data_IF_383971225920
#
_entry.id   IF_383971225920
#
_cell.length_a   1.000
_cell.length_b   1.000
_cell.length_c   1.000
_cell.angle_alpha   90.00
_cell.angle_beta   90.00
_cell.angle_gamma   90.00
#
_symmetry.space_group_name_H-M   'P 1'
#
loop_
_entity.id
_entity.type
_entity.pdbx_description
1 polymer ?
#
# COMPACT_ATOMS: atom_id res chain seq x y z
N UNK A 1 12.84 21.47 -3.50
CA UNK A 1 11.74 20.32 -3.78
C UNK A 1 10.93 20.59 -2.98
N UNK A 2 9.86 20.40 -2.76
CA UNK A 2 8.39 20.30 -1.57
C UNK A 2 8.62 18.81 -0.99
N UNK A 3 8.54 18.53 0.32
CA UNK A 3 8.57 17.11 0.76
C UNK A 3 6.83 16.98 0.99
N UNK A 4 6.88 15.21 -0.03
CA UNK A 4 5.16 15.19 0.49
C UNK A 4 5.05 14.54 1.64
N UNK A 5 6.15 13.81 2.33
CA UNK A 5 5.87 13.38 3.57
C UNK A 5 7.51 13.98 4.34
N UNK A 6 6.97 14.24 5.63
CA UNK A 6 8.02 14.63 6.47
C UNK A 6 7.51 13.76 8.16
N UNK A 7 8.82 13.02 8.65
CA UNK A 7 8.79 12.24 9.48
C UNK A 7 9.89 12.78 10.75
N UNK A 8 9.11 12.80 12.01
CA UNK A 8 9.86 13.88 13.18
C UNK A 8 9.88 13.22 14.46
N UNK A 9 11.18 12.81 14.49
CA UNK A 9 11.04 11.99 15.46
C UNK A 9 10.63 10.99 16.45
N UNK A 10 10.21 9.78 15.11
CA UNK A 10 8.86 9.00 15.12
C UNK A 10 9.89 7.64 16.20
N UNK A 11 9.46 7.41 17.08
CA UNK A 11 9.33 6.20 18.00
C UNK A 11 8.33 5.02 17.61
N UNK A 12 8.68 3.85 17.30
CA UNK A 12 7.90 2.75 17.79
C UNK A 12 7.85 2.00 18.66
N UNK A 13 7.00 1.31 19.15
CA UNK A 13 6.50 -0.14 20.01
C UNK A 13 5.70 -1.17 19.96
N UNK A 14 6.30 -2.56 19.80
CA UNK A 14 5.37 -3.50 20.03
C UNK A 14 5.97 -3.79 21.45
N UNK A 15 4.77 -3.65 21.86
CA UNK A 15 4.30 -3.54 24.01
C UNK A 15 5.60 -3.00 24.59
N UNK A 16 6.13 -3.28 25.12
CA UNK A 16 7.62 -2.73 26.15
C UNK A 16 8.52 -2.71 24.79
N UNK A 17 8.55 -3.60 23.68
CA UNK A 17 9.72 -3.57 22.55
C UNK A 17 10.01 -2.11 21.85
N UNK A 18 10.41 -1.39 22.18
CA UNK A 18 11.43 -0.15 20.85
C UNK A 18 11.84 -0.73 19.58
N UNK A 19 10.95 -0.35 18.53
CA UNK A 19 11.53 -0.77 17.61
C UNK A 19 12.58 0.46 16.37
N UNK A 20 11.51 1.40 17.04
CA UNK A 20 12.70 2.47 15.85
C UNK A 20 12.76 3.40 17.19
N UNK A 21 13.44 4.02 16.84
CA UNK A 21 14.13 5.34 17.84
C UNK A 21 15.02 6.10 17.04
N UNK A 22 13.70 7.55 17.43
CA UNK A 22 13.98 8.63 16.95
C UNK A 22 14.47 9.06 15.79
N UNK A 23 13.53 8.11 14.77
CA UNK A 23 13.66 8.37 13.17
C UNK A 23 13.07 9.60 12.50
N UNK A 24 14.16 10.14 11.98
CA UNK A 24 13.58 11.31 10.90
C UNK A 24 13.70 11.40 9.76
N UNK A 25 12.87 11.51 8.75
CA UNK A 25 12.63 10.98 7.31
C UNK A 25 11.83 12.28 6.40
N UNK A 26 12.59 12.64 5.23
CA UNK A 26 11.63 13.39 4.60
C UNK A 26 12.13 12.78 3.29
N UNK A 27 10.89 13.05 2.52
CA UNK A 27 10.50 12.16 1.18
C UNK A 27 9.86 13.08 0.05
N UNK A 28 10.77 13.24 -0.76
CA UNK A 28 10.43 14.39 -1.88
C UNK A 28 8.74 14.00 -2.66
N UNK A 29 8.23 14.79 -3.29
CA UNK A 29 7.29 14.88 -4.07
C UNK A 29 7.60 14.51 -5.38
N UNK A 30 6.85 13.69 -5.83
CA UNK A 30 7.08 13.22 -7.58
C UNK A 30 8.31 12.24 -7.86
N UNK A 31 8.76 11.37 -6.81
CA UNK A 31 10.02 10.66 -6.79
C UNK A 31 10.14 9.73 -5.99
N UNK A 32 10.36 8.46 -6.18
CA UNK A 32 11.15 6.97 -6.05
C UNK A 32 11.43 7.21 -4.36
N UNK A 33 11.57 6.80 -3.76
CA UNK A 33 12.90 6.87 -2.69
C UNK A 33 12.56 5.35 -1.97
N UNK A 34 13.94 4.77 -2.03
CA UNK A 34 14.35 3.27 -1.28
C UNK A 34 14.96 3.59 0.33
N UNK A 35 14.14 2.85 1.06
CA UNK A 35 14.78 2.48 2.15
C UNK A 35 15.43 1.43 2.47
N UNK A 36 16.87 1.62 2.16
CA UNK A 36 17.53 0.14 2.49
C UNK A 36 18.21 -0.29 3.91
N UNK A 37 18.74 -1.43 4.36
CA UNK A 37 18.95 -1.94 5.33
C UNK A 37 19.16 -3.44 5.74
N UNK A 38 19.66 -3.59 6.59
CA UNK A 38 19.73 -5.61 6.98
C UNK A 38 18.17 -5.94 7.48
N UNK A 39 18.19 -6.97 7.71
CA UNK A 39 16.71 -7.87 8.13
C UNK A 39 16.73 -7.28 9.04
N UNK A 40 15.45 -6.92 9.55
CA UNK A 40 14.77 -6.77 10.76
C UNK A 40 15.54 -5.15 11.29
N UNK A 41 15.98 -4.38 10.50
CA UNK A 41 16.62 -2.85 11.02
C UNK A 41 14.71 -2.21 10.80
N UNK A 42 13.68 -2.68 10.94
CA UNK A 42 12.53 -1.62 11.00
C UNK A 42 12.16 -0.69 9.56
N UNK A 43 12.71 -1.41 8.68
CA UNK A 43 12.09 -0.80 7.60
C UNK A 43 10.59 -0.89 7.18
N UNK A 44 10.19 -2.52 7.06
CA UNK A 44 8.79 -2.49 7.13
C UNK A 44 7.73 -1.79 8.17
N UNK A 45 8.24 -1.57 9.33
CA UNK A 45 7.72 -1.08 10.82
C UNK A 45 7.59 0.33 10.24
N UNK A 46 8.42 1.17 9.83
CA UNK A 46 8.60 2.51 9.42
C UNK A 46 7.13 2.71 8.36
N UNK A 47 7.34 1.49 7.01
CA UNK A 47 6.35 1.97 6.22
C UNK A 47 4.96 1.76 6.67
N UNK A 48 4.88 1.18 7.54
CA UNK A 48 3.11 0.33 8.26
C UNK A 48 3.26 2.04 8.93
N UNK A 49 3.95 2.97 9.52
CA UNK A 49 3.38 3.98 10.02
C UNK A 49 2.50 5.06 9.56
N UNK A 50 3.26 5.15 7.66
CA UNK A 50 2.60 6.27 7.30
C UNK A 50 0.53 6.07 6.54
N UNK A 51 0.65 4.69 6.54
CA UNK A 51 -1.09 4.41 6.63
C UNK A 51 -1.96 4.10 7.67
N UNK A 52 -1.05 4.25 8.65
CA UNK A 52 -1.73 4.09 10.25
C UNK A 52 -2.12 2.77 10.58
N UNK A 53 -1.45 1.62 9.27
CA UNK A 53 -1.70 0.12 9.78
C UNK A 53 -1.87 -0.74 10.98
N UNK A 54 -0.55 -0.11 11.56
CA UNK A 54 0.10 -0.49 12.91
C UNK A 54 -1.53 -0.65 13.95
N UNK A 55 -2.53 0.80 13.83
CA UNK A 55 -3.65 0.36 15.09
C UNK A 55 -4.38 -0.23 14.31
N UNK A 56 -4.51 -1.83 13.67
CA UNK A 56 -5.08 -2.94 14.01
C UNK A 56 -4.48 -3.93 15.09
N UNK A 57 -3.39 -3.11 15.02
CA UNK A 57 -2.86 -3.86 16.35
C UNK A 57 -3.12 -3.62 17.73
N UNK A 58 -3.22 -3.95 18.56
CA UNK A 58 -3.30 -3.27 19.98
C UNK A 58 -2.17 -3.18 20.84
N UNK A 59 -1.41 -4.28 20.42
CA UNK A 59 0.12 -3.76 21.18
C UNK A 59 1.19 -2.91 20.66
N UNK A 60 0.87 -2.09 19.25
CA UNK A 60 1.59 -1.09 18.72
C UNK A 60 1.18 0.26 18.77
N UNK A 61 2.47 0.99 19.37
CA UNK A 61 2.19 2.34 19.15
C UNK A 61 3.32 3.14 18.85
N UNK A 62 3.41 4.37 18.25
CA UNK A 62 3.76 5.40 17.38
C UNK A 62 3.75 6.63 18.71
N UNK A 63 5.46 7.41 18.65
CA UNK A 63 5.06 8.48 19.08
C UNK A 63 5.76 9.52 18.28
N UNK A 64 5.69 10.61 18.11
CA UNK A 64 6.84 12.26 17.40
C UNK A 64 5.55 12.35 16.19
N UNK A 65 5.98 13.05 15.16
CA UNK A 65 5.34 13.98 14.50
C UNK A 65 5.16 13.14 12.82
N UNK A 66 4.46 12.96 11.95
CA UNK A 66 4.32 12.53 10.62
C UNK A 66 3.30 13.00 9.27
N UNK A 67 4.15 14.01 9.31
CA UNK A 67 3.23 14.79 7.69
C UNK A 67 2.75 14.85 6.32
N UNK A 68 1.93 14.36 6.43
CA UNK A 68 1.92 13.82 4.55
C UNK A 68 0.97 15.58 3.94
N UNK A 69 1.74 16.14 2.96
CA UNK A 69 0.97 17.25 2.47
C UNK A 69 0.65 18.50 3.43
N UNK A 70 1.60 18.26 4.96
CA UNK A 70 1.72 19.43 5.64
C UNK A 70 0.96 18.83 6.27
N UNK A 71 0.09 17.94 6.77
CA UNK A 71 -0.88 17.47 7.38
C UNK A 71 -0.03 16.40 8.64
N UNK A 72 -0.24 16.42 9.87
CA UNK A 72 0.38 15.68 10.60
C UNK A 72 -1.01 14.58 10.88
N UNK A 73 -0.18 13.44 9.83
CA UNK A 73 -1.28 11.98 10.18
C UNK A 73 -1.58 10.81 11.32
N UNK A 74 -0.24 11.24 12.15
CA UNK A 74 -0.38 10.79 13.72
C UNK A 74 -1.70 11.55 14.60
N UNK A 75 -1.95 12.75 13.51
CA UNK A 75 -3.32 13.59 14.89
C UNK A 75 -4.71 12.57 14.92
N UNK A 76 -5.28 12.38 15.96
CA UNK A 76 -6.25 11.60 16.27
C UNK A 76 -7.87 11.86 15.24
N UNK A 77 -7.73 13.09 14.97
CA UNK A 77 -8.60 13.54 14.04
C UNK A 77 -8.96 13.50 12.82
N UNK A 78 -7.57 13.05 12.06
CA UNK A 78 -7.54 12.56 10.68
C UNK A 78 -8.62 11.14 10.69
N UNK A 79 -9.26 11.44 9.37
CA UNK A 79 -9.68 10.26 9.24
C UNK A 79 -8.85 9.58 8.22
N UNK A 80 -8.69 8.27 9.18
CA UNK A 80 -7.82 7.21 9.19
C UNK A 80 -8.10 6.02 7.60
N UNK A 81 -9.85 6.05 7.18
CA UNK A 81 -10.40 5.58 5.96
C UNK A 81 -9.58 6.48 4.66
N UNK A 82 -10.02 7.83 5.02
CA UNK A 82 -9.83 8.83 3.86
C UNK A 82 -8.09 8.59 3.49
N UNK A 83 -7.01 8.52 5.19
CA UNK A 83 -5.56 8.20 5.05
C UNK A 83 -5.10 7.28 4.01
N UNK A 84 -5.99 5.95 4.20
CA UNK A 84 -5.61 4.67 3.53
C UNK A 84 -6.11 4.67 1.79
N UNK A 85 -7.18 5.43 1.48
CA UNK A 85 -7.12 5.83 0.28
C UNK A 85 -6.60 6.80 -0.39
N UNK A 86 -5.59 7.74 -0.14
CA UNK A 86 -4.48 8.36 -0.39
C UNK A 86 -3.56 7.55 -0.56
N UNK A 87 -2.70 6.83 0.87
CA UNK A 87 -2.11 5.52 0.88
C UNK A 87 -1.94 4.59 1.22
N UNK A 88 -2.00 4.37 -0.19
CA UNK A 88 -1.74 2.75 -0.46
C UNK A 88 -0.59 1.71 0.03
N UNK A 89 -1.13 0.86 0.39
CA UNK A 89 0.37 -0.71 0.59
C UNK A 89 0.19 -1.70 -0.37
N UNK A 90 1.66 -1.87 -0.75
CA UNK A 90 1.40 -3.13 -1.11
C UNK A 90 2.64 -4.33 -0.56
N UNK A 91 2.52 -5.60 0.51
CA UNK A 91 3.09 -6.07 1.10
C UNK A 91 3.54 -7.21 0.82
N UNK A 92 4.57 -7.78 0.96
CA UNK A 92 5.66 -8.56 0.85
C UNK A 92 4.87 -9.62 0.68
N UNK A 93 4.43 -10.10 1.06
CA UNK A 93 3.27 -11.54 1.07
C UNK A 93 1.86 -11.07 0.31
N UNK A 94 1.82 -11.96 -1.46
CA UNK A 94 0.47 -11.79 -1.86
C UNK A 94 -0.84 -11.64 -0.97
N UNK A 95 -1.59 -10.92 -0.90
CA UNK A 95 -3.06 -11.12 -0.27
C UNK A 95 -3.88 -10.64 -1.04
N UNK A 96 -4.49 -11.72 -2.19
CA UNK A 96 -5.80 -11.40 -2.85
C UNK A 96 -6.80 -12.15 -1.93
N UNK A 97 -7.93 -10.85 -2.35
CA UNK A 97 -9.41 -11.29 -1.45
C UNK A 97 -9.75 -12.73 -2.27
N UNK A 98 -10.59 -13.54 -1.45
CA UNK A 98 -11.04 -14.66 -2.03
C UNK A 98 -12.25 -14.15 -2.66
N UNK A 99 -11.84 -13.63 -3.98
CA UNK A 99 -12.88 -12.92 -5.29
C UNK A 99 -12.30 -13.53 -6.49
N UNK A 100 -13.32 -12.89 -7.46
CA UNK A 100 -12.69 -13.10 -9.20
C UNK A 100 -11.41 -12.03 -8.62
N UNK A 101 -10.67 -12.30 -10.36
CA UNK A 101 -9.52 -11.23 -10.70
C UNK A 101 -10.00 -9.57 -10.45
N UNK A 102 -11.23 -9.79 -11.41
CA UNK A 102 -12.08 -8.61 -11.72
C UNK A 102 -12.32 -7.87 -10.21
N UNK A 103 -13.23 -8.73 -9.18
CA UNK A 103 -13.57 -8.32 -8.52
C UNK A 103 -12.62 -8.03 -7.19
N UNK A 104 -11.30 -8.31 -6.98
CA UNK A 104 -10.04 -8.12 -6.75
C UNK A 104 -9.66 -6.23 -6.61
N UNK A 105 -9.78 -6.08 -8.53
CA UNK A 105 -8.93 -4.62 -8.66
C UNK A 105 -10.36 -3.71 -8.38
N UNK A 106 -11.72 -4.23 -8.63
CA UNK A 106 -12.75 -3.57 -8.77
C UNK A 106 -12.93 -2.84 -6.88
N UNK A 107 -12.58 -3.87 -6.09
CA UNK A 107 -13.04 -3.33 -4.82
C UNK A 107 -12.86 -2.18 -4.37
N UNK A 108 -11.46 -1.61 -4.12
CA UNK A 108 -10.82 -0.10 -4.18
C UNK A 108 -11.99 0.86 -4.66
N UNK A 109 -12.54 0.44 -6.10
CA UNK A 109 -13.46 1.71 -7.05
C UNK A 109 -14.32 1.71 -6.39
N UNK A 110 -15.54 0.84 -6.31
CA UNK A 110 -16.52 0.40 -5.91
C UNK A 110 -16.74 1.14 -3.92
N UNK A 111 -15.79 0.65 -3.60
CA UNK A 111 -15.72 1.10 -2.00
C UNK A 111 -15.35 2.64 -2.04
N UNK A 112 -14.86 3.79 -2.85
CA UNK A 112 -14.18 4.53 -2.77
C UNK A 112 -14.64 5.28 -3.82
N UNK A 113 -15.69 5.26 -5.23
CA UNK A 113 -16.23 5.98 -6.07
C UNK A 113 -17.42 6.11 -6.53
N UNK A 114 -17.99 6.87 -6.85
CA UNK A 114 -19.93 6.41 -7.81
C UNK A 114 -19.34 6.07 -8.64
N UNK A 115 -18.99 5.07 -9.74
CA UNK A 115 -18.79 5.08 -10.70
C UNK A 115 -19.74 3.57 -11.81
N UNK A 116 -20.03 4.21 -13.00
CA UNK A 116 -20.78 2.70 -13.59
C UNK A 116 -20.28 1.68 -13.84
N UNK A 117 -21.03 0.76 -14.57
CA UNK A 117 -20.11 -0.69 -14.53
C UNK A 117 -19.17 -0.48 -15.67
N UNK A 118 -18.90 0.67 -16.81
CA UNK A 118 -18.13 0.71 -17.78
C UNK A 118 -17.04 1.23 -17.22
N UNK A 119 -17.34 2.13 -16.55
CA UNK A 119 -15.96 3.34 -16.04
C UNK A 119 -15.57 2.11 -15.10
N UNK A 120 -16.06 1.52 -14.14
CA UNK A 120 -15.39 0.34 -13.12
C UNK A 120 -14.68 -0.85 -14.08
N UNK A 121 -14.75 -1.13 -15.48
CA UNK A 121 -14.53 -2.16 -16.20
C UNK A 121 -13.42 -1.60 -16.83
N UNK A 122 -13.00 -0.35 -17.44
CA UNK A 122 -12.07 0.43 -17.97
C UNK A 122 -10.69 0.41 -16.56
N UNK A 123 -11.30 1.30 -15.85
CA UNK A 123 -10.16 1.26 -14.97
C UNK A 123 -9.43 -0.04 -14.36
N UNK A 124 -10.65 -1.24 -14.10
CA UNK A 124 -9.67 -2.65 -14.22
C UNK A 124 -8.82 -3.00 -14.83
N UNK A 125 -9.35 -2.85 -16.27
CA UNK A 125 -8.54 -3.49 -16.99
C UNK A 125 -6.77 -2.31 -17.64
N UNK A 126 -7.06 -0.88 -16.92
CA UNK A 126 -6.08 -0.15 -16.89
C UNK A 126 -5.20 -0.41 -15.41
N UNK A 127 -5.58 -1.04 -14.41
CA UNK A 127 -4.56 -1.08 -13.65
C UNK A 127 -4.16 -2.89 -13.81
N UNK A 128 -4.79 -3.46 -14.34
CA UNK A 128 -3.67 -4.82 -14.94
C UNK A 128 -2.85 -4.65 -15.54
N UNK A 129 -3.23 -3.62 -16.92
CA UNK A 129 -2.31 -3.21 -17.72
C UNK A 129 -0.79 -2.52 -16.80
N UNK A 130 -1.32 -1.79 -16.08
CA UNK A 130 -0.26 -1.19 -15.17
C UNK A 130 0.50 -1.91 -14.30
N UNK A 131 -0.03 -3.33 -13.75
CA UNK A 131 0.47 -3.95 -13.17
C UNK A 131 1.29 -5.21 -13.65
N UNK A 132 1.16 -4.92 -15.34
CA UNK A 132 1.28 -6.26 -15.98
C UNK A 132 1.19 -7.23 -16.22
N UNK A 133 -0.45 -7.86 -15.93
CA UNK A 133 -0.99 -8.54 -15.78
C UNK A 133 -1.78 -9.22 -16.85
N UNK A 134 -2.19 -8.04 -17.33
CA UNK A 134 -3.87 -7.68 -17.98
C UNK A 134 -3.72 -9.21 -19.09
N UNK A 135 -2.54 -9.06 -20.18
CA UNK A 135 -2.67 -10.49 -20.90
C UNK A 135 -2.96 -12.04 -20.61
N UNK A 136 -2.75 -12.23 -19.23
CA UNK A 136 -2.60 -13.31 -18.97
C UNK A 136 -4.08 -13.40 -17.97
N UNK A 137 -4.43 -12.65 -17.94
CA UNK A 137 -6.03 -13.23 -17.35
C UNK A 137 -7.35 -12.35 -18.15
N UNK A 138 -7.04 -11.65 -18.84
CA UNK A 138 -7.93 -11.17 -19.58
C UNK A 138 -9.24 -11.96 -20.07
N UNK A 139 -9.12 -12.86 -20.31
CA UNK A 139 -9.86 -14.51 -20.22
C UNK A 139 -10.48 -15.32 -19.55
N UNK A 140 -9.67 -14.58 -18.18
CA UNK A 140 -10.29 -15.78 -16.77
C UNK A 140 -10.59 -14.53 -15.75
N UNK A 141 -10.88 -13.24 -15.88
CA UNK A 141 -11.67 -12.39 -15.16
C UNK A 141 -12.04 -12.66 -13.96
N UNK A 142 -13.14 -13.84 -14.19
CA UNK A 142 -13.86 -14.44 -13.08
C UNK A 142 -13.30 -15.53 -12.52
N UNK A 143 -12.29 -15.87 -12.95
CA UNK A 143 -11.80 -16.89 -11.95
C UNK A 143 -11.15 -16.24 -10.39
N UNK A 144 -11.44 -17.39 -9.60
CA UNK A 144 -10.77 -16.87 -8.46
C UNK A 144 -9.39 -16.30 -8.60
N UNK A 145 -8.64 -15.39 -7.61
CA UNK A 145 -7.68 -14.50 -7.82
C UNK A 145 -6.65 -15.62 -6.57
N UNK A 146 -7.48 -16.30 -5.82
CA UNK A 146 -6.74 -17.64 -4.95
C UNK A 146 -5.94 -18.16 -5.83
N UNK A 147 -6.32 -18.90 -7.47
CA UNK A 147 -6.11 -19.64 -8.20
C UNK A 147 -5.17 -19.11 -8.67
N UNK A 148 -4.36 -18.20 -8.89
CA UNK A 148 -3.16 -17.40 -9.83
C UNK A 148 -1.87 -18.07 -9.38
N UNK A 149 -0.45 -18.23 -10.15
CA UNK A 149 0.64 -18.29 -9.39
C UNK A 149 1.04 -17.52 -8.39
N UNK A 150 1.85 -17.10 -7.95
CA UNK A 150 2.49 -16.23 -6.68
C UNK A 150 3.01 -14.97 -7.06
N UNK A 151 3.86 -14.78 -8.28
CA UNK A 151 4.01 -13.47 -9.19
C UNK A 151 2.44 -13.03 -9.26
N UNK A 152 2.03 -13.87 -10.09
CA UNK A 152 0.09 -13.19 -10.38
C UNK A 152 -0.29 -12.46 -9.53
N UNK A 153 -0.34 -13.14 -8.06
CA UNK A 153 -0.99 -12.77 -7.01
C UNK A 153 -0.74 -11.52 -6.37
N UNK A 154 0.93 -11.55 -6.28
CA UNK A 154 1.52 -10.17 -6.05
C UNK A 154 0.99 -9.50 -6.88
N UNK A 155 0.86 -9.03 -8.42
CA UNK A 155 0.97 -8.31 -9.53
C UNK A 155 -0.85 -7.95 -9.27
N UNK A 156 -1.62 -9.26 -9.21
CA UNK A 156 -2.83 -8.53 -9.24
C UNK A 156 -3.45 -7.84 -7.53
N UNK A 157 -2.51 -8.16 -6.51
CA UNK A 157 -1.91 -6.97 -5.54
C UNK A 157 -1.93 -5.71 -5.79
N UNK A 158 -0.70 -5.86 -6.75
CA UNK A 158 -0.30 -4.41 -7.13
C UNK A 158 -1.73 -3.78 -8.00
N UNK A 159 -2.37 -3.96 -8.91
CA UNK A 159 -3.27 -3.70 -9.63
C UNK A 159 -4.53 -3.31 -8.71
N UNK A 160 -4.90 -4.02 -7.49
CA UNK A 160 -5.76 -3.61 -6.63
C UNK A 160 -5.42 -2.32 -5.96
N UNK A 161 -4.16 -2.15 -5.82
CA UNK A 161 -3.49 -0.99 -5.09
C UNK A 161 -3.62 0.52 -5.59
N UNK A 162 -3.10 0.37 -7.08
CA UNK A 162 -2.83 1.05 -8.48
C UNK A 162 -4.11 1.52 -8.46
N UNK A 163 -5.51 0.64 -8.75
CA UNK A 163 -7.02 1.00 -8.84
C UNK A 163 -7.79 1.89 -8.30
N UNK A 164 -7.04 2.32 -7.47
CA UNK A 164 -7.71 3.67 -6.72
C UNK A 164 -7.22 5.37 -6.70
N UNK A 165 -5.79 5.03 -7.68
CA UNK A 165 -4.92 6.12 -7.71
C UNK A 165 -4.60 6.84 -6.55
N UNK A 166 -3.90 6.24 -5.82
CA UNK A 166 -3.37 6.52 -4.31
C UNK A 166 -2.33 8.04 -4.52
N UNK A 167 -2.18 8.76 -3.40
CA UNK A 167 -1.23 9.72 -4.27
C UNK A 167 0.44 9.38 -3.81
N UNK A 168 0.32 8.31 -2.78
CA UNK A 168 1.52 7.65 -2.50
C UNK A 168 1.26 5.78 -2.60
N UNK A 169 2.43 5.40 -2.59
CA UNK A 169 2.44 3.95 -2.99
C UNK A 169 3.34 3.59 -2.31
N UNK A 170 3.23 2.66 -0.94
CA UNK A 170 4.18 1.92 0.15
C UNK A 170 4.38 0.30 -0.66
N UNK A 171 5.89 0.45 -0.58
CA UNK A 171 6.07 -0.78 -1.29
C UNK A 171 7.17 -1.66 0.04
N UNK A 172 6.58 -2.48 0.25
CA UNK A 172 7.40 -3.50 1.59
C UNK A 172 7.89 -4.70 0.82
N UNK A 173 9.01 -4.65 0.15
CA UNK A 173 9.67 -6.20 -0.75
C UNK A 173 8.75 -6.48 -1.77
N UNK A 174 7.98 -5.31 -2.60
CA UNK A 174 7.75 -6.01 -3.54
C UNK A 174 7.75 -6.63 -4.93
N UNK A 175 9.35 -7.50 -4.75
CA UNK A 175 9.53 -8.44 -5.78
C UNK A 175 9.66 -9.23 -5.25
N UNK A 176 9.84 -9.94 -3.89
CA UNK A 176 9.84 -10.65 -2.93
C UNK A 176 9.16 -12.12 -3.30
N UNK A 177 8.35 -11.96 -4.55
CA UNK A 177 7.28 -12.82 -4.61
C UNK A 177 7.20 -12.79 -6.01
N UNK A 178 8.23 -12.46 -6.81
CA UNK A 178 8.37 -11.79 -8.91
C UNK A 178 10.15 -12.78 -8.95
N UNK A 179 9.78 -13.56 -9.32
CA UNK A 179 11.04 -14.43 -9.87
C UNK A 179 11.59 -13.42 -10.58
N UNK A 180 13.17 -13.48 -10.35
CA UNK A 180 13.83 -12.47 -11.70
C UNK A 180 13.61 -13.35 -12.92
N UNK A 181 13.43 -11.95 -13.92
CA UNK A 181 13.48 -12.24 -15.48
C UNK A 181 14.79 -12.48 -15.94
#
# INVERSE_FOLDING_TARGET
MANKISARNINFYYGSHQALFDNNLDIAEHAITAVIGPSGCGKSTHLRIYNRIYELYRDQRVTGSLFIDGVDVLNEKVDVLELRRKVGMIFQKPTPFPMSVFDNVAYPLRLHYRLSRSEIADKVEEALRGASLWEEVKDKLKSSGLALSGGQQQRLCIARAIAASPEVLLMDEPTSAIDPV
#
